data_IF_418917239111
#
_entry.id   IF_418917239111
#
_cell.length_a   1.000
_cell.length_b   1.000
_cell.length_c   1.000
_cell.angle_alpha   90.00
_cell.angle_beta   90.00
_cell.angle_gamma   90.00
#
_symmetry.space_group_name_H-M   'P 1'
#
loop_
_entity.id
_entity.type
_entity.pdbx_description
1 polymer ?
#
# COMPACT_ATOMS: atom_id res chain seq x y z
N UNK A 1 21.65 -8.85 -23.09
CA UNK A 1 22.28 -9.78 -22.03
C UNK A 1 23.83 -9.74 -21.53
N UNK A 2 23.25 -9.33 -20.23
CA UNK A 2 24.70 -9.33 -19.05
C UNK A 2 24.91 -10.11 -17.82
N UNK A 3 25.61 -10.94 -18.94
CA UNK A 3 26.45 -11.90 -17.66
C UNK A 3 27.52 -10.76 -16.62
N UNK A 4 27.04 -10.52 -15.49
CA UNK A 4 28.22 -10.94 -14.68
C UNK A 4 28.15 -11.79 -13.67
N UNK A 5 28.68 -12.44 -13.53
CA UNK A 5 28.49 -14.65 -12.57
C UNK A 5 29.86 -14.05 -12.33
N UNK A 6 30.21 -12.69 -11.20
CA UNK A 6 31.41 -12.78 -10.62
C UNK A 6 31.19 -13.69 -9.05
N UNK A 7 32.24 -14.45 -9.05
CA UNK A 7 31.89 -15.47 -7.99
C UNK A 7 31.52 -15.01 -6.69
N UNK A 8 30.77 -14.90 -6.10
CA UNK A 8 30.34 -14.85 -4.77
C UNK A 8 32.10 -15.03 -3.75
N UNK A 9 32.68 -14.43 -3.10
CA UNK A 9 33.53 -14.28 -2.59
C UNK A 9 33.12 -14.36 -1.02
N UNK A 10 33.73 -15.57 -0.84
CA UNK A 10 33.39 -15.96 1.15
C UNK A 10 35.27 -14.85 1.32
N UNK A 11 34.64 -14.56 2.77
CA UNK A 11 35.98 -13.29 3.58
C UNK A 11 37.08 -14.45 3.94
N UNK A 12 36.74 -15.77 3.75
CA UNK A 12 38.21 -16.47 3.90
C UNK A 12 39.20 -16.40 2.78
N UNK A 13 40.38 -16.09 2.78
CA UNK A 13 40.71 -15.96 1.39
C UNK A 13 41.10 -17.01 0.49
N UNK A 14 40.40 -17.78 0.47
CA UNK A 14 40.17 -18.57 -0.58
C UNK A 14 39.11 -18.83 -2.06
N UNK A 15 39.89 -18.30 -3.00
CA UNK A 15 38.65 -18.40 -4.14
C UNK A 15 38.49 -19.87 -4.73
N UNK A 16 37.72 -20.66 -3.61
CA UNK A 16 37.09 -21.53 -4.28
C UNK A 16 35.51 -21.71 -4.53
N UNK A 17 35.16 -21.45 -5.82
CA UNK A 17 33.87 -21.66 -6.55
C UNK A 17 32.87 -21.93 -5.23
N UNK A 18 32.02 -21.98 -5.03
CA UNK A 18 30.59 -22.21 -4.25
C UNK A 18 30.12 -23.08 -5.17
N UNK A 19 30.11 -24.69 -4.41
CA UNK A 19 29.41 -25.75 -5.10
C UNK A 19 28.14 -25.63 -5.53
N UNK A 20 27.84 -26.54 -6.82
CA UNK A 20 26.80 -26.03 -7.64
C UNK A 20 25.42 -25.98 -7.11
N UNK A 21 25.41 -26.94 -5.76
CA UNK A 21 23.88 -27.32 -5.19
C UNK A 21 24.16 -25.99 -4.43
N UNK A 22 24.70 -25.44 -3.84
CA UNK A 22 25.25 -23.49 -3.20
C UNK A 22 24.84 -22.83 -4.16
N UNK A 23 24.95 -22.45 -5.48
CA UNK A 23 24.87 -21.89 -6.51
C UNK A 23 23.67 -21.36 -6.33
N UNK A 24 22.60 -21.75 -6.53
CA UNK A 24 20.95 -22.06 -6.59
C UNK A 24 20.53 -21.08 -5.45
N UNK A 25 21.24 -21.03 -4.10
CA UNK A 25 20.75 -19.93 -2.99
C UNK A 25 21.31 -18.71 -3.21
N UNK A 26 22.30 -18.57 -4.24
CA UNK A 26 22.82 -17.12 -4.55
C UNK A 26 21.72 -15.79 -5.15
N UNK A 27 21.00 -17.44 -6.51
CA UNK A 27 20.11 -16.23 -6.95
C UNK A 27 18.66 -16.13 -5.76
N UNK A 28 18.59 -16.17 -4.55
CA UNK A 28 17.51 -16.30 -3.37
C UNK A 28 18.01 -14.87 -3.21
N UNK A 29 19.03 -14.41 -3.22
CA UNK A 29 19.26 -13.43 -2.52
C UNK A 29 20.29 -13.76 -0.79
N UNK A 30 20.59 -14.78 -0.74
CA UNK A 30 21.17 -15.12 0.64
C UNK A 30 22.48 -15.17 0.53
N UNK A 31 23.10 -13.45 1.17
CA UNK A 31 24.68 -13.63 1.29
C UNK A 31 25.71 -14.68 1.39
N UNK A 32 26.81 -14.22 1.29
CA UNK A 32 28.07 -14.94 1.68
C UNK A 32 28.31 -15.53 3.09
N UNK A 33 27.82 -14.62 3.87
CA UNK A 33 27.11 -15.01 5.41
C UNK A 33 26.16 -16.35 5.79
N UNK A 34 25.33 -15.64 4.80
CA UNK A 34 23.48 -16.68 5.21
C UNK A 34 24.63 -18.45 4.51
N UNK A 35 25.52 -18.28 3.96
CA UNK A 35 25.75 -19.62 3.22
C UNK A 35 26.76 -20.16 4.06
N UNK A 36 27.97 -19.69 4.65
CA UNK A 36 29.16 -19.54 5.66
C UNK A 36 28.12 -20.43 6.81
N UNK A 37 27.05 -19.65 7.48
CA UNK A 37 26.12 -19.91 8.41
C UNK A 37 25.42 -21.30 8.40
N UNK A 38 25.56 -21.33 7.27
CA UNK A 38 24.39 -22.93 6.52
C UNK A 38 25.80 -24.09 6.74
N UNK A 39 26.52 -23.51 6.58
CA UNK A 39 28.11 -24.61 5.78
C UNK A 39 28.36 -24.94 7.55
N UNK A 40 28.59 -23.95 8.45
CA UNK A 40 28.68 -23.82 9.49
C UNK A 40 27.55 -24.87 10.64
N UNK A 41 26.44 -24.32 10.53
CA UNK A 41 25.38 -25.53 10.74
C UNK A 41 25.16 -27.06 10.66
N UNK A 42 25.74 -26.96 9.25
CA UNK A 42 25.51 -28.48 8.92
C UNK A 42 26.85 -29.52 9.59
N UNK A 43 27.91 -28.57 9.53
CA UNK A 43 29.45 -29.38 10.02
C UNK A 43 28.97 -29.41 11.54
N UNK A 44 28.38 -28.75 11.96
CA UNK A 44 28.07 -28.97 13.25
C UNK A 44 26.92 -29.54 14.04
N UNK A 45 26.11 -30.04 13.18
CA UNK A 45 25.13 -31.26 13.17
C UNK A 45 25.62 -32.79 13.13
N UNK A 46 26.75 -32.38 12.60
CA UNK A 46 27.82 -33.75 11.76
C UNK A 46 28.60 -34.09 12.67
N UNK A 47 29.20 -33.42 13.81
CA UNK A 47 29.81 -33.92 15.01
C UNK A 47 28.50 -35.14 16.09
N UNK A 48 28.69 -36.20 15.93
CA UNK A 48 28.32 -37.74 16.47
C UNK A 48 28.25 -37.87 18.00
N UNK A 49 29.67 -36.58 18.08
CA UNK A 49 30.19 -37.00 19.63
C UNK A 49 28.96 -35.84 20.12
N UNK A 50 27.98 -35.52 19.95
CA UNK A 50 27.16 -34.25 20.38
C UNK A 50 25.77 -35.24 20.61
N UNK A 51 25.08 -35.73 21.49
CA UNK A 51 23.87 -36.20 21.69
C UNK A 51 23.21 -35.22 21.30
N UNK A 52 21.75 -35.34 20.45
CA UNK A 52 21.01 -34.58 19.88
C UNK A 52 20.26 -33.98 21.13
N UNK A 53 20.59 -32.64 21.30
CA UNK A 53 19.53 -31.90 21.95
C UNK A 53 18.99 -30.53 21.49
N UNK A 54 18.21 -30.63 20.35
CA UNK A 54 17.00 -30.59 19.83
C UNK A 54 16.10 -31.38 19.58
N UNK A 55 14.78 -31.05 20.58
CA UNK A 55 13.53 -31.35 20.26
C UNK A 55 13.06 -31.87 19.19
N UNK A 56 12.99 -32.95 18.79
CA UNK A 56 12.02 -33.63 17.70
C UNK A 56 11.07 -33.59 17.40
N UNK A 57 10.56 -32.12 16.75
CA UNK A 57 8.96 -31.96 17.05
C UNK A 57 8.75 -33.29 15.52
N UNK A 58 7.64 -33.38 15.31
CA UNK A 58 6.89 -34.33 13.90
C UNK A 58 6.93 -33.49 12.62
N UNK A 59 7.20 -34.20 11.61
CA UNK A 59 7.40 -33.07 10.23
C UNK A 59 6.08 -32.09 9.98
N UNK A 60 5.30 -32.95 10.67
CA UNK A 60 3.79 -32.07 10.75
C UNK A 60 3.47 -31.42 11.05
N UNK A 61 4.18 -30.90 12.27
CA UNK A 61 4.31 -30.37 13.59
C UNK A 61 5.43 -28.91 12.97
N UNK A 62 6.02 -28.95 12.31
CA UNK A 62 6.94 -28.24 11.98
C UNK A 62 6.09 -27.36 10.36
N UNK A 63 5.59 -27.94 9.69
CA UNK A 63 5.06 -27.84 8.14
C UNK A 63 3.94 -26.49 9.15
N UNK A 64 3.18 -26.87 9.94
CA UNK A 64 2.25 -26.03 10.56
C UNK A 64 2.79 -24.80 10.87
N UNK A 65 3.75 -25.03 11.80
CA UNK A 65 4.33 -24.02 12.38
C UNK A 65 5.16 -23.34 10.99
N UNK A 66 5.69 -23.48 9.94
CA UNK A 66 6.23 -22.62 8.61
C UNK A 66 4.73 -21.77 8.11
N UNK A 67 3.81 -22.61 8.44
CA UNK A 67 2.49 -21.72 7.75
C UNK A 67 2.10 -20.40 8.63
N UNK A 68 2.33 -20.44 9.73
CA UNK A 68 2.27 -19.14 10.35
C UNK A 68 3.66 -18.08 10.75
N UNK A 69 4.98 -18.80 10.07
CA UNK A 69 6.10 -17.65 9.82
C UNK A 69 5.79 -16.53 9.02
N UNK A 70 6.14 -15.43 9.42
CA UNK A 70 5.78 -14.31 8.51
C UNK A 70 6.82 -14.19 7.53
N UNK A 71 6.18 -14.17 6.56
CA UNK A 71 6.47 -13.34 4.73
C UNK A 71 8.29 -13.47 4.96
N UNK A 72 8.83 -12.34 5.40
CA UNK A 72 9.91 -11.71 5.51
C UNK A 72 11.09 -12.76 6.42
N UNK A 73 10.84 -13.75 6.56
CA UNK A 73 11.59 -14.81 7.38
C UNK A 73 11.65 -16.23 6.49
N UNK A 74 10.39 -16.30 5.80
CA UNK A 74 10.24 -17.62 5.46
C UNK A 74 11.30 -18.53 4.25
N UNK A 75 12.01 -17.63 3.56
CA UNK A 75 12.83 -17.42 3.04
C UNK A 75 14.14 -18.58 3.17
N UNK A 76 14.38 -18.05 4.69
CA UNK A 76 15.11 -18.43 5.57
C UNK A 76 15.49 -20.03 5.34
N UNK A 77 13.94 -20.28 5.86
CA UNK A 77 13.74 -22.34 6.53
C UNK A 77 13.76 -23.18 4.96
N UNK A 78 13.72 -22.53 3.84
CA UNK A 78 14.37 -23.17 2.61
C UNK A 78 15.70 -23.81 2.59
N UNK A 79 16.40 -23.21 3.21
CA UNK A 79 17.48 -23.97 3.95
C UNK A 79 18.32 -24.32 4.72
N UNK A 80 17.00 -24.87 5.51
CA UNK A 80 17.10 -25.93 6.51
C UNK A 80 17.07 -27.38 6.25
N UNK A 81 16.43 -27.46 5.34
CA UNK A 81 16.14 -29.04 4.69
C UNK A 81 15.30 -29.26 3.31
N UNK A 82 15.40 -30.09 2.54
CA UNK A 82 14.95 -30.53 1.15
C UNK A 82 13.41 -30.37 1.55
N UNK A 83 13.06 -31.36 2.37
CA UNK A 83 11.21 -31.08 3.10
C UNK A 83 10.52 -29.48 3.40
N UNK A 84 11.82 -28.53 3.40
CA UNK A 84 10.89 -27.44 4.18
C UNK A 84 11.40 -26.36 2.78
N UNK A 85 12.28 -26.96 1.54
CA UNK A 85 12.20 -25.94 0.72
C UNK A 85 11.07 -26.71 -0.48
N UNK A 86 10.62 -27.87 -0.52
CA UNK A 86 9.70 -28.44 -1.43
C UNK A 86 8.35 -28.00 -0.92
N UNK A 87 8.01 -28.31 0.53
CA UNK A 87 6.93 -26.76 1.14
C UNK A 87 6.63 -26.12 0.94
N UNK A 88 7.61 -25.30 0.90
CA UNK A 88 7.66 -23.90 0.97
C UNK A 88 7.00 -23.94 -0.46
N UNK A 89 7.83 -24.42 -1.37
CA UNK A 89 7.25 -24.04 -3.02
C UNK A 89 5.83 -24.72 -3.28
N UNK A 90 5.50 -25.27 -2.33
CA UNK A 90 3.76 -25.88 -2.76
C UNK A 90 2.94 -25.40 -1.44
N UNK A 91 2.29 -26.38 -0.76
CA UNK A 91 1.69 -25.89 0.28
C UNK A 91 1.48 -24.71 0.94
N UNK A 92 3.12 -24.08 1.40
CA UNK A 92 2.82 -23.03 2.10
C UNK A 92 3.10 -21.65 1.23
N UNK A 93 3.44 -21.95 0.37
CA UNK A 93 2.95 -20.75 -0.78
C UNK A 93 1.36 -20.73 -0.72
N UNK A 94 0.66 -21.64 -1.19
CA UNK A 94 -0.95 -22.16 -0.93
C UNK A 94 -1.26 -20.96 -0.03
N UNK A 95 -1.05 -21.43 1.55
CA UNK A 95 -1.62 -21.03 2.54
C UNK A 95 -1.14 -19.22 2.71
N UNK A 96 -0.09 -18.53 2.00
CA UNK A 96 -0.17 -17.49 2.14
C UNK A 96 -1.04 -16.98 0.70
N UNK A 97 -0.54 -17.62 -0.65
CA UNK A 97 -1.93 -17.08 -1.47
C UNK A 97 -3.45 -16.76 -1.53
N UNK A 98 -3.54 -17.97 -0.09
CA UNK A 98 -4.78 -17.52 0.05
C UNK A 98 -5.46 -16.36 1.76
N UNK A 99 -4.42 -15.58 1.90
CA UNK A 99 -4.29 -14.46 2.88
C UNK A 99 -3.53 -13.18 1.97
N UNK A 100 -3.63 -13.37 1.04
CA UNK A 100 -2.90 -12.68 -0.16
C UNK A 100 -4.26 -11.61 -0.54
N UNK A 101 -3.91 -10.45 -0.81
CA UNK A 101 -4.98 -9.14 -1.48
C UNK A 101 -4.09 -8.37 -2.39
N UNK A 102 -4.62 -8.62 -3.85
CA UNK A 102 -4.44 -7.60 -4.74
C UNK A 102 -4.72 -6.38 -4.98
N UNK A 103 -4.25 -5.28 -4.99
CA UNK A 103 -4.62 -3.78 -5.00
C UNK A 103 -4.27 -3.46 -5.66
N UNK A 104 -5.82 -3.17 -6.88
CA UNK A 104 -5.04 -1.46 -8.04
C UNK A 104 -4.96 -0.16 -7.35
N UNK A 105 -4.55 0.68 -7.79
CA UNK A 105 -4.31 1.73 -7.46
C UNK A 105 -4.62 3.16 -8.86
N UNK A 106 -6.24 3.58 -8.54
CA UNK A 106 -6.30 4.10 -10.02
C UNK A 106 -5.83 5.42 -10.74
N UNK A 107 -4.71 6.22 -9.68
CA UNK A 107 -3.64 7.15 -9.85
C UNK A 107 -4.31 8.08 -9.21
N UNK A 108 -2.95 9.27 -9.13
CA UNK A 108 -3.01 10.40 -8.27
C UNK A 108 -4.42 11.81 -8.40
N UNK A 109 -5.53 12.04 -7.55
CA UNK A 109 -6.27 12.83 -7.75
C UNK A 109 -5.53 14.50 -8.93
N UNK A 110 -4.54 14.39 -9.01
CA UNK A 110 -4.63 15.80 -10.07
C UNK A 110 -4.82 15.44 -11.37
N UNK A 111 -4.81 14.05 -11.75
CA UNK A 111 -5.31 13.32 -13.04
C UNK A 111 -6.54 13.48 -13.67
N UNK A 112 -7.33 14.25 -14.53
CA UNK A 112 -8.75 14.25 -15.04
C UNK A 112 -8.90 12.70 -15.41
N UNK A 113 -10.28 12.31 -15.05
CA UNK A 113 -11.17 13.08 -13.99
C UNK A 113 -11.21 13.26 -12.46
N UNK A 114 -10.22 12.32 -12.03
CA UNK A 114 -10.16 12.11 -10.26
C UNK A 114 -10.32 13.54 -9.73
N UNK A 115 -9.47 15.07 -10.82
CA UNK A 115 -9.17 16.50 -9.97
C UNK A 115 -10.55 16.78 -10.03
N UNK A 116 -11.83 16.52 -10.52
CA UNK A 116 -12.86 17.16 -10.24
C UNK A 116 -13.72 16.37 -8.98
N UNK A 117 -13.43 15.14 -8.93
CA UNK A 117 -14.04 14.40 -7.46
C UNK A 117 -13.49 14.95 -6.03
N UNK A 118 -14.96 15.06 -5.54
CA UNK A 118 -14.65 15.47 -4.04
C UNK A 118 -13.58 14.87 -3.10
N UNK A 119 -13.10 15.10 -2.16
CA UNK A 119 -11.90 14.47 -1.37
C UNK A 119 -12.20 12.92 -1.24
N UNK A 120 -13.80 13.27 -0.36
CA UNK A 120 -14.34 12.24 0.37
C UNK A 120 -14.89 10.97 -0.58
N UNK A 121 -15.52 10.99 -1.99
CA UNK A 121 -15.49 10.36 -2.98
C UNK A 121 -14.14 9.69 -3.22
N UNK A 122 -13.31 10.07 -3.68
CA UNK A 122 -11.75 9.79 -3.85
C UNK A 122 -11.44 8.74 -3.18
N UNK A 123 -11.46 9.20 -1.92
CA UNK A 123 -10.67 8.20 -0.86
C UNK A 123 -11.46 6.66 -0.63
N UNK A 124 -12.41 6.51 -1.13
CA UNK A 124 -13.34 5.26 -1.27
C UNK A 124 -13.23 4.32 -2.67
N UNK A 125 -12.92 5.04 -3.96
CA UNK A 125 -12.20 4.85 -5.34
C UNK A 125 -10.98 4.62 -5.26
N UNK A 126 -10.29 5.21 -4.67
CA UNK A 126 -8.96 5.14 -5.46
C UNK A 126 -7.95 3.68 -5.46
N UNK A 127 -8.39 3.10 -4.31
CA UNK A 127 -8.04 1.69 -4.57
C UNK A 127 -8.59 0.87 -4.63
N UNK A 128 -8.74 0.14 -5.35
CA UNK A 128 -9.44 -1.58 -5.76
C UNK A 128 -9.31 -2.37 -5.53
N UNK A 129 -9.48 -3.25 -4.62
CA UNK A 129 -9.06 -4.40 -3.45
C UNK A 129 -9.59 -5.60 -4.22
N UNK A 130 -9.33 -6.73 -4.33
CA UNK A 130 -8.85 -8.24 -5.01
C UNK A 130 -8.40 -8.86 -3.69
N UNK A 131 -9.49 -10.21 -3.45
CA UNK A 131 -9.01 -11.35 -2.55
C UNK A 131 -8.88 -12.26 -3.20
N UNK A 132 -8.15 -13.23 -2.72
CA UNK A 132 -7.97 -14.97 -3.65
C UNK A 132 -9.69 -15.06 -3.74
N UNK A 133 -9.61 -15.97 -4.64
CA UNK A 133 -11.13 -16.92 -4.32
C UNK A 133 -10.24 -18.18 -4.85
N UNK A 134 -10.13 -18.67 -6.02
CA UNK A 134 -9.51 -20.14 -6.19
C UNK A 134 -8.21 -19.86 -7.21
N UNK A 135 -8.34 -21.06 -7.56
CA UNK A 135 -7.09 -21.54 -8.77
C UNK A 135 -7.66 -21.98 -9.77
N UNK A 136 -6.87 -22.05 -10.94
CA UNK A 136 -7.15 -22.02 -12.43
C UNK A 136 -6.15 -22.45 -13.23
N UNK A 137 -6.17 -23.44 -13.53
CA UNK A 137 -5.33 -24.00 -14.74
C UNK A 137 -5.85 -23.87 -16.41
N UNK A 138 -4.79 -23.50 -17.04
CA UNK A 138 -4.94 -22.59 -18.48
C UNK A 138 -5.14 -24.16 -19.52
N UNK A 139 -5.09 -25.22 -18.96
CA UNK A 139 -5.06 -26.44 -19.94
C UNK A 139 -5.92 -27.64 -19.20
N UNK A 140 -6.88 -26.91 -18.45
CA UNK A 140 -7.95 -28.50 -17.75
C UNK A 140 -9.01 -28.91 -18.27
N UNK A 141 -9.20 -28.71 -19.51
CA UNK A 141 -10.54 -28.79 -19.83
C UNK A 141 -10.42 -30.67 -20.24
N UNK A 142 -9.85 -31.46 -19.88
CA UNK A 142 -10.28 -32.60 -20.36
C UNK A 142 -9.40 -33.91 -19.60
N UNK A 143 -8.52 -33.49 -18.54
CA UNK A 143 -8.02 -34.86 -17.63
C UNK A 143 -8.00 -34.29 -15.95
N UNK A 144 -8.61 -35.84 -15.55
CA UNK A 144 -9.19 -36.04 -14.39
C UNK A 144 -7.67 -35.54 -13.55
N UNK A 145 -8.54 -34.37 -12.47
CA UNK A 145 -8.01 -33.60 -11.30
C UNK A 145 -6.87 -34.63 -10.61
N UNK A 146 -5.85 -35.17 -11.18
CA UNK A 146 -4.70 -36.07 -10.34
C UNK A 146 -3.59 -35.22 -9.45
N UNK A 147 -3.79 -33.67 -10.09
CA UNK A 147 -2.56 -32.69 -9.02
C UNK A 147 -3.05 -32.17 -7.98
N UNK A 148 -1.95 -31.92 -7.43
CA UNK A 148 -2.52 -31.29 -5.58
C UNK A 148 -3.45 -30.04 -6.03
N UNK A 149 -3.86 -29.71 -4.65
CA UNK A 149 -4.63 -28.61 -4.71
C UNK A 149 -3.86 -27.26 -5.36
N UNK A 150 -2.73 -27.28 -5.04
CA UNK A 150 -1.75 -26.25 -5.11
C UNK A 150 -1.03 -26.30 -6.75
N UNK A 151 -1.02 -27.22 -7.39
CA UNK A 151 -0.61 -27.67 -8.64
C UNK A 151 -0.99 -26.80 -10.07
N UNK A 152 -1.69 -25.94 -9.52
CA UNK A 152 -2.64 -24.98 -10.37
C UNK A 152 -1.39 -23.31 -11.12
N UNK A 153 -1.63 -22.98 -12.40
CA UNK A 153 -0.79 -22.41 -12.86
C UNK A 153 -1.28 -21.04 -12.13
N UNK A 154 -2.27 -20.67 -12.26
CA UNK A 154 -3.43 -19.00 -12.16
C UNK A 154 -3.80 -19.38 -10.78
N UNK A 155 -3.62 -17.80 -10.15
CA UNK A 155 -4.74 -17.74 -9.04
C UNK A 155 -5.33 -16.46 -9.87
N UNK A 156 -6.91 -16.99 -9.36
CA UNK A 156 -8.06 -15.53 -9.35
C UNK A 156 -8.06 -15.15 -8.66
N UNK A 157 -8.35 -13.82 -8.71
CA UNK A 157 -8.75 -12.80 -7.11
C UNK A 157 -10.21 -12.32 -8.05
N UNK A 158 -11.29 -12.06 -6.80
CA UNK A 158 -12.17 -11.19 -6.98
C UNK A 158 -12.39 -9.89 -6.76
N UNK A 159 -12.58 -8.79 -7.08
CA UNK A 159 -12.78 -7.25 -6.65
C UNK A 159 -14.15 -7.03 -6.51
N UNK A 160 -13.67 -6.64 -5.08
CA UNK A 160 -14.44 -6.08 -4.05
C UNK A 160 -16.08 -5.42 -5.21
N UNK A 161 -17.00 -5.86 -4.66
CA UNK A 161 -18.47 -5.23 -5.51
C UNK A 161 -18.76 -3.56 -5.32
N UNK A 162 -18.29 -3.55 -3.57
CA UNK A 162 -18.76 -2.17 -3.08
C UNK A 162 -17.59 -1.42 -3.86
N UNK A 163 -16.65 -1.40 -4.50
CA UNK A 163 -16.04 -0.52 -5.16
C UNK A 163 -16.47 0.03 -6.48
N UNK A 164 -17.06 -1.06 -7.60
CA UNK A 164 -18.08 -0.58 -8.32
C UNK A 164 -19.10 0.30 -7.92
N UNK A 165 -20.02 0.16 -6.93
CA UNK A 165 -20.91 0.22 -6.48
C UNK A 165 -20.59 2.03 -6.35
N UNK A 166 -19.46 2.67 -5.88
CA UNK A 166 -18.64 3.82 -5.70
C UNK A 166 -18.36 4.46 -6.88
N UNK A 167 -17.76 3.27 -7.64
CA UNK A 167 -17.03 4.00 -9.00
C UNK A 167 -18.56 4.14 -9.80
N UNK A 168 -19.33 4.01 -9.82
CA UNK A 168 -20.50 4.06 -10.65
C UNK A 168 -21.49 5.58 -9.76
N UNK A 169 -21.11 5.85 -8.74
CA UNK A 169 -22.02 7.08 -7.83
C UNK A 169 -21.30 8.15 -8.56
N UNK A 170 -19.95 7.75 -8.50
CA UNK A 170 -18.99 9.65 -9.54
C UNK A 170 -19.29 9.49 -10.70
N UNK A 171 -19.93 8.47 -11.34
CA UNK A 171 -20.10 9.09 -13.05
C UNK A 171 -19.10 7.49 -13.72
N UNK A 172 -18.48 6.88 -13.17
CA UNK A 172 -17.56 6.08 -13.87
C UNK A 172 -18.40 4.98 -14.32
N UNK A 173 -18.32 4.27 -15.32
CA UNK A 173 -18.74 2.97 -16.51
C UNK A 173 -17.41 2.15 -16.14
N UNK A 174 -17.60 0.67 -16.25
CA UNK A 174 -16.51 -0.35 -16.30
C UNK A 174 -17.38 -0.89 -17.89
N UNK A 175 -18.48 -1.12 -18.53
CA UNK A 175 -18.96 -1.49 -19.97
C UNK A 175 -17.92 -0.19 -20.59
N UNK A 176 -17.43 -1.01 -21.63
CA UNK A 176 -16.11 -0.35 -22.31
C UNK A 176 -17.19 0.48 -23.34
N UNK A 177 -18.29 0.28 -24.01
CA UNK A 177 -19.60 1.29 -24.69
C UNK A 177 -19.64 2.60 -23.88
N UNK A 178 -19.73 2.56 -22.82
CA UNK A 178 -20.47 3.77 -21.73
C UNK A 178 -19.71 4.50 -21.34
N UNK A 179 -17.91 4.59 -21.01
CA UNK A 179 -17.12 4.54 -20.53
C UNK A 179 -17.07 6.34 -21.30
N UNK A 180 -16.81 6.78 -20.61
CA UNK A 180 -16.18 8.60 -21.12
C UNK A 180 -14.73 8.40 -21.37
N UNK A 181 -14.24 9.76 -22.25
CA UNK A 181 -12.75 9.40 -22.52
C UNK A 181 -12.03 9.62 -21.45
N UNK A 182 -12.21 10.32 -19.95
CA UNK A 182 -11.41 10.11 -19.20
C UNK A 182 -11.71 9.13 -18.18
N UNK A 183 -12.84 8.24 -17.67
CA UNK A 183 -12.92 7.27 -17.30
C UNK A 183 -12.07 6.34 -17.91
N UNK A 184 -12.39 6.03 -19.32
CA UNK A 184 -11.54 5.30 -20.98
C UNK A 184 -10.13 4.63 -20.63
N UNK A 185 -9.47 5.96 -19.95
CA UNK A 185 -8.22 6.13 -19.57
C UNK A 185 -7.77 5.25 -18.56
N UNK A 186 -8.69 5.32 -17.16
CA UNK A 186 -8.15 5.29 -16.11
C UNK A 186 -8.25 3.40 -16.19
N UNK A 187 -9.55 3.07 -16.66
CA UNK A 187 -9.20 1.81 -16.71
C UNK A 187 -9.07 1.18 -17.62
N UNK A 188 -8.40 1.46 -18.79
CA UNK A 188 -7.36 1.16 -19.45
C UNK A 188 -5.69 0.94 -18.67
N UNK A 189 -5.40 2.32 -17.95
CA UNK A 189 -4.06 1.87 -17.03
C UNK A 189 -4.40 0.90 -16.34
N UNK A 190 -5.41 0.72 -15.29
CA UNK A 190 -5.75 -0.62 -14.61
C UNK A 190 -5.84 -1.84 -15.15
N UNK A 191 -6.22 -1.97 -16.07
CA UNK A 191 -6.53 -3.38 -17.36
C UNK A 191 -4.78 -3.30 -18.14
N UNK A 192 -3.93 -2.73 -17.88
CA UNK A 192 -2.84 -3.01 -18.13
C UNK A 192 -2.83 -3.13 -20.00
N UNK A 193 -3.40 -2.23 -20.84
CA UNK A 193 -3.21 -2.48 -21.77
C UNK A 193 -1.99 -2.33 -22.87
N UNK A 194 -1.99 -3.14 -23.85
CA UNK A 194 -0.87 -3.29 -24.88
C UNK A 194 -0.30 -1.87 -25.12
N UNK A 195 -0.92 -0.70 -25.07
CA UNK A 195 -0.29 0.34 -25.65
C UNK A 195 -0.10 1.05 -24.66
N UNK A 196 1.43 0.84 -23.70
CA UNK A 196 2.28 1.41 -22.76
C UNK A 196 2.77 3.04 -23.62
N UNK A 197 2.01 3.52 -23.47
CA UNK A 197 2.66 5.22 -23.94
C UNK A 197 3.75 5.44 -23.01
N UNK A 198 4.58 6.10 -23.57
CA UNK A 198 5.90 7.21 -22.81
C UNK A 198 5.32 8.20 -21.92
N UNK A 199 5.64 7.28 -20.64
CA UNK A 199 4.97 7.98 -19.24
C UNK A 199 4.24 7.51 -18.42
N UNK A 200 3.94 6.20 -18.75
CA UNK A 200 3.32 5.39 -17.56
C UNK A 200 4.53 4.46 -16.87
N UNK A 201 5.99 4.45 -17.20
CA UNK A 201 7.06 3.72 -16.83
C UNK A 201 7.24 3.62 -15.39
N UNK A 202 7.60 3.05 -14.40
CA UNK A 202 7.99 3.40 -12.94
C UNK A 202 6.66 3.86 -12.16
N UNK A 203 5.51 4.26 -12.88
CA UNK A 203 3.97 4.42 -11.69
C UNK A 203 3.55 3.03 -11.24
N UNK A 204 2.68 3.26 -9.97
CA UNK A 204 2.17 2.05 -8.82
C UNK A 204 0.84 2.11 -9.97
N UNK A 205 0.46 0.79 -10.44
CA UNK A 205 -0.46 0.79 -10.61
C UNK A 205 -1.05 -0.75 -9.46
N UNK A 206 0.05 -2.03 -10.02
CA UNK A 206 -0.88 -2.93 -9.19
C UNK A 206 -0.12 -3.18 -7.89
N UNK A 207 0.01 -3.56 -6.66
CA UNK A 207 0.19 -3.75 -5.53
C UNK A 207 -0.19 -4.87 -4.85
N UNK A 208 0.68 -6.00 -4.12
CA UNK A 208 0.28 -7.21 -3.67
C UNK A 208 0.06 -7.09 -2.06
N UNK A 209 -0.35 -7.22 -1.03
CA UNK A 209 -0.78 -7.54 0.22
C UNK A 209 -0.70 -8.62 0.58
N UNK A 210 0.24 -9.44 1.77
CA UNK A 210 0.38 -10.52 2.19
C UNK A 210 0.75 -10.35 3.95
N UNK A 211 -0.27 -11.02 4.66
CA UNK A 211 -0.27 -10.40 5.80
C UNK A 211 -0.20 -8.65 6.29
N UNK A 212 0.92 -8.42 6.58
CA UNK A 212 1.74 -6.97 7.07
C UNK A 212 2.84 -6.28 6.30
N UNK A 213 3.16 -7.23 4.96
CA UNK A 213 4.00 -6.95 3.87
C UNK A 213 2.58 -6.38 2.88
N UNK A 214 3.69 -5.39 2.28
CA UNK A 214 3.15 -4.74 0.93
C UNK A 214 4.11 -4.20 -0.11
N UNK A 215 3.77 -4.41 -1.08
CA UNK A 215 4.89 -4.81 -2.49
C UNK A 215 3.97 -4.09 -3.41
N UNK A 216 4.76 -3.57 -4.28
CA UNK A 216 4.35 -3.32 -5.76
C UNK A 216 4.62 -4.45 -6.73
N UNK A 217 3.77 -4.78 -7.37
CA UNK A 217 4.19 -5.80 -8.01
C UNK A 217 4.99 -5.80 -9.05
N UNK A 218 5.09 -4.49 -9.97
CA UNK A 218 5.56 -4.00 -10.75
C UNK A 218 5.58 -4.37 -12.41
N UNK A 219 3.93 -5.33 -12.15
CA UNK A 219 3.64 -6.18 -14.13
C UNK A 219 3.67 -5.28 -15.09
N UNK A 220 4.21 -4.72 -15.85
CA UNK A 220 3.87 -4.30 -17.80
C UNK A 220 3.15 -4.53 -17.89
N UNK A 221 2.21 -3.95 -19.30
CA UNK A 221 1.85 -4.31 -20.36
C UNK A 221 2.06 -6.09 -21.16
N UNK A 222 3.23 -5.86 -21.09
CA UNK A 222 4.04 -6.52 -21.66
C UNK A 222 3.85 -8.47 -20.36
N UNK A 223 3.44 -8.33 -19.86
CA UNK A 223 3.24 -9.16 -18.57
C UNK A 223 1.52 -9.69 -18.73
N UNK A 224 0.93 -8.54 -19.34
CA UNK A 224 -0.84 -8.70 -19.43
C UNK A 224 -0.53 -9.53 -21.04
N UNK A 225 -0.28 -9.24 -21.72
CA UNK A 225 0.01 -9.95 -23.38
C UNK A 225 0.76 -11.34 -23.04
N UNK A 226 1.46 -11.49 -22.25
CA UNK A 226 1.83 -12.85 -22.26
C UNK A 226 0.77 -13.94 -21.07
N UNK A 227 -0.21 -13.18 -20.60
CA UNK A 227 -1.17 -14.07 -19.93
C UNK A 227 -0.27 -14.24 -18.27
N UNK A 228 0.64 -13.92 -17.75
CA UNK A 228 1.09 -13.52 -16.55
C UNK A 228 0.62 -12.88 -15.60
N UNK A 229 0.09 -11.80 -15.96
CA UNK A 229 -1.32 -10.60 -15.32
C UNK A 229 -2.29 -10.28 -15.80
N UNK A 230 -3.37 -11.02 -16.20
CA UNK A 230 -4.40 -10.49 -16.08
C UNK A 230 -5.94 -9.63 -15.63
N UNK A 231 -6.22 -8.67 -15.90
CA UNK A 231 -7.01 -8.01 -15.30
C UNK A 231 -8.26 -7.65 -16.15
N UNK A 232 -9.83 -8.38 -15.51
CA UNK A 232 -10.81 -8.39 -15.75
C UNK A 232 -12.08 -8.15 -15.47
N UNK A 233 -12.21 -6.14 -15.55
CA UNK A 233 -12.85 -4.89 -14.72
C UNK A 233 -14.32 -5.67 -15.39
N UNK A 234 -14.77 -6.29 -15.96
CA UNK A 234 -16.21 -6.14 -16.42
C UNK A 234 -16.64 -8.13 -15.71
N UNK A 235 -15.73 -8.49 -15.74
CA UNK A 235 -15.49 -10.25 -15.13
C UNK A 235 -15.61 -10.08 -13.61
N UNK A 236 -14.96 -8.64 -13.32
CA UNK A 236 -14.47 -8.26 -12.14
C UNK A 236 -13.85 -9.90 -11.39
N UNK A 237 -12.35 -9.81 -12.46
CA UNK A 237 -11.74 -10.42 -11.61
C UNK A 237 -10.17 -10.21 -12.21
N UNK A 238 -9.23 -10.39 -11.20
CA UNK A 238 -8.00 -10.59 -11.76
C UNK A 238 -7.47 -11.92 -11.85
N UNK A 239 -6.24 -12.12 -12.72
CA UNK A 239 -6.02 -13.37 -13.08
C UNK A 239 -4.36 -13.06 -12.96
N UNK A 240 -3.86 -13.79 -12.06
CA UNK A 240 -2.14 -13.94 -12.35
C UNK A 240 -1.43 -15.16 -12.06
N UNK A 241 -0.43 -15.42 -12.52
CA UNK A 241 0.65 -16.52 -12.64
C UNK A 241 1.09 -16.40 -10.83
N UNK A 242 0.36 -17.36 -9.89
CA UNK A 242 0.49 -16.79 -8.69
C UNK A 242 2.18 -17.29 -7.42
N UNK A 243 2.33 -18.59 -8.40
CA UNK A 243 3.45 -18.90 -7.65
C UNK A 243 4.87 -18.10 -7.90
N UNK A 244 5.08 -17.77 -9.12
CA UNK A 244 5.70 -16.79 -9.75
C UNK A 244 6.18 -15.29 -8.89
N UNK A 245 4.72 -15.25 -8.99
CA UNK A 245 4.71 -13.53 -8.31
C UNK A 245 4.82 -13.62 -6.97
N UNK A 246 4.52 -15.10 -6.12
CA UNK A 246 4.39 -14.71 -4.77
C UNK A 246 5.76 -15.04 -4.29
N UNK A 247 6.36 -15.64 -4.85
CA UNK A 247 8.00 -15.95 -4.72
C UNK A 247 8.72 -14.57 -5.11
N UNK A 248 8.41 -14.30 -6.20
CA UNK A 248 9.63 -12.43 -6.19
C UNK A 248 9.13 -11.74 -5.37
N UNK A 249 8.01 -11.67 -4.91
CA UNK A 249 7.05 -11.06 -3.43
C UNK A 249 7.95 -11.39 -2.26
N UNK A 250 8.12 -12.20 -2.06
CA UNK A 250 9.05 -13.04 -0.69
C UNK A 250 10.55 -12.65 -0.86
N UNK A 251 11.00 -13.00 -2.11
CA UNK A 251 12.40 -12.33 -2.29
C UNK A 251 12.39 -11.47 -1.97
N UNK A 252 11.16 -9.70 -2.82
CA UNK A 252 11.72 -8.66 -2.50
C UNK A 252 11.62 -8.38 -1.22
N UNK A 253 10.56 -8.66 -0.56
CA UNK A 253 10.28 -8.66 1.25
C UNK A 253 11.49 -8.90 2.00
N UNK A 254 12.00 -10.38 1.61
CA UNK A 254 13.26 -10.42 2.21
C UNK A 254 14.59 -9.58 1.70
N UNK A 255 14.96 -9.12 0.86
CA UNK A 255 15.84 -7.93 0.20
C UNK A 255 15.13 -6.60 1.22
N UNK A 256 14.28 -6.23 0.95
CA UNK A 256 13.50 -5.21 1.80
C UNK A 256 14.26 -4.90 3.22
N UNK A 257 13.82 -6.39 4.36
CA UNK A 257 14.38 -6.36 5.46
C UNK A 257 15.57 -6.08 5.55
N UNK A 258 16.42 -7.12 5.45
CA UNK A 258 18.00 -7.13 5.11
C UNK A 258 18.33 -5.58 4.86
N UNK A 259 17.63 -4.96 3.96
CA UNK A 259 18.15 -3.65 3.38
C UNK A 259 17.91 -2.26 4.67
N UNK A 260 16.68 -2.17 5.43
CA UNK A 260 16.76 -1.76 6.59
C UNK A 260 17.60 -2.29 7.76
N UNK A 261 17.93 -3.61 7.71
CA UNK A 261 18.56 -3.72 9.60
C UNK A 261 19.72 -3.23 8.45
N UNK A 262 20.70 -3.51 7.49
CA UNK A 262 21.84 -3.04 7.12
C UNK A 262 22.15 -1.60 7.25
N UNK A 263 20.73 -0.49 6.48
CA UNK A 263 21.13 0.63 6.68
C UNK A 263 20.18 1.56 8.38
N UNK A 264 20.15 0.44 8.96
CA UNK A 264 19.34 1.48 10.15
C UNK A 264 20.87 2.60 10.68
N UNK A 265 21.68 2.66 10.59
CA UNK A 265 22.73 3.68 11.33
C UNK A 265 22.83 4.69 10.18
N UNK A 266 22.57 4.76 8.92
CA UNK A 266 22.91 5.61 7.67
C UNK A 266 22.04 7.06 7.76
N UNK A 267 22.95 7.81 6.95
CA UNK A 267 21.39 9.12 6.71
C UNK A 267 20.54 9.15 6.11
N UNK A 268 19.31 9.07 6.16
CA UNK A 268 18.00 9.03 4.78
C UNK A 268 17.70 10.59 4.43
N UNK A 269 17.10 10.02 3.29
CA UNK A 269 16.79 11.56 2.45
C UNK A 269 15.05 11.33 2.49
N UNK A 270 14.48 10.20 2.44
CA UNK A 270 13.13 10.31 2.59
C UNK A 270 12.81 9.68 4.12
N UNK A 271 13.66 9.12 4.93
CA UNK A 271 13.36 8.38 5.81
C UNK A 271 13.67 7.00 5.90
N UNK A 272 14.22 6.05 6.63
CA UNK A 272 14.58 4.96 6.69
C UNK A 272 13.68 3.96 5.60
N UNK A 273 11.98 3.79 5.86
CA UNK A 273 11.71 3.59 5.02
C UNK A 273 11.08 3.46 3.49
N UNK A 274 11.04 5.03 3.37
CA UNK A 274 11.02 5.57 2.05
C UNK A 274 12.39 4.90 1.07
N UNK A 275 13.41 5.55 1.86
CA UNK A 275 14.89 5.51 1.08
C UNK A 275 14.84 4.02 0.58
N UNK A 276 14.93 2.56 1.67
CA UNK A 276 15.12 1.51 1.18
C UNK A 276 13.74 0.88 0.38
N UNK A 277 12.63 1.35 0.62
CA UNK A 277 11.63 1.40 -0.78
C UNK A 277 12.00 1.31 -2.11
N UNK A 278 12.70 3.11 -2.18
CA UNK A 278 13.00 3.61 -3.31
C UNK A 278 14.11 2.62 -3.87
N UNK A 279 15.09 2.05 -3.16
CA UNK A 279 16.29 1.16 -3.42
C UNK A 279 15.83 0.05 -4.04
N UNK A 280 14.94 -0.52 -3.19
CA UNK A 280 14.65 -1.85 -4.01
C UNK A 280 13.77 -1.67 -5.38
N UNK A 281 12.92 -0.70 -5.53
CA UNK A 281 11.90 -0.48 -6.66
C UNK A 281 12.78 0.00 -7.78
N UNK A 282 13.85 0.89 -7.22
CA UNK A 282 14.63 1.22 -8.52
C UNK A 282 15.42 0.17 -8.78
N UNK A 283 15.79 -0.81 -8.27
CA UNK A 283 16.51 -2.25 -8.85
C UNK A 283 16.56 -2.94 -9.83
N UNK A 284 14.98 -3.44 -8.72
CA UNK A 284 13.89 -4.05 -9.82
C UNK A 284 13.24 -3.57 -10.87
N UNK A 285 13.14 -1.87 -11.49
CA UNK A 285 12.85 -1.37 -12.40
C UNK A 285 14.12 -1.07 -13.22
N UNK A 286 15.35 -1.02 -12.93
CA UNK A 286 16.38 -1.45 -13.75
C UNK A 286 16.44 -2.72 -14.24
N UNK A 287 16.37 -3.47 -13.32
CA UNK A 287 16.41 -5.42 -13.51
C UNK A 287 15.54 -5.56 -14.90
N UNK A 288 14.42 -4.93 -15.02
CA UNK A 288 13.05 -4.77 -16.36
C UNK A 288 13.81 -4.36 -17.47
N UNK A 289 14.41 -3.58 -17.43
CA UNK A 289 14.70 -2.63 -18.61
C UNK A 289 15.54 -3.50 -19.59
N UNK A 290 15.23 -3.22 -21.04
CA UNK A 290 16.33 -4.07 -21.95
C UNK A 290 17.06 -3.05 -22.45
N UNK A 291 18.35 -2.84 -22.73
CA UNK A 291 19.62 -2.20 -22.55
C UNK A 291 19.10 -1.89 -24.48
N UNK A 292 18.81 -2.91 -25.35
CA UNK A 292 19.14 -2.66 -26.81
C UNK A 292 17.96 -1.67 -27.05
N UNK A 293 16.60 -1.63 -26.21
CA UNK A 293 15.56 -0.85 -26.46
C UNK A 293 15.74 0.79 -25.96
N UNK A 294 15.32 1.49 -26.95
CA UNK A 294 15.35 3.00 -26.95
C UNK A 294 15.05 3.75 -26.03
N UNK A 295 13.54 3.41 -25.67
CA UNK A 295 12.55 4.04 -24.21
C UNK A 295 13.46 3.36 -22.80
N UNK A 296 13.89 2.13 -23.04
CA UNK A 296 14.51 1.85 -22.10
C UNK A 296 15.65 2.09 -21.37
N UNK A 297 16.17 2.88 -22.68
CA UNK A 297 17.64 3.50 -22.03
C UNK A 297 17.03 4.70 -22.04
N UNK A 298 16.50 5.46 -22.77
CA UNK A 298 15.41 6.77 -21.43
C UNK A 298 15.41 6.79 -20.52
N UNK A 299 14.68 6.04 -20.20
CA UNK A 299 14.29 5.31 -18.60
C UNK A 299 15.60 5.26 -17.69
N UNK A 300 16.50 4.60 -18.28
CA UNK A 300 17.39 4.27 -17.65
C UNK A 300 18.46 5.59 -16.88
N UNK A 301 18.45 6.48 -17.96
CA UNK A 301 18.60 7.99 -18.02
C UNK A 301 17.87 8.44 -17.04
N UNK A 302 16.69 8.44 -16.88
CA UNK A 302 16.28 9.26 -15.86
C UNK A 302 16.33 8.64 -14.85
N UNK A 303 16.30 7.59 -14.26
CA UNK A 303 17.12 6.78 -13.16
C UNK A 303 18.11 7.35 -12.56
N UNK A 304 18.90 8.04 -13.29
CA UNK A 304 20.41 8.24 -12.91
C UNK A 304 19.96 9.79 -12.55
N UNK A 305 18.94 10.60 -12.74
CA UNK A 305 18.70 11.86 -12.18
C UNK A 305 17.77 12.11 -11.51
N UNK A 306 17.52 10.94 -10.95
CA UNK A 306 16.58 10.31 -9.08
C UNK A 306 17.13 11.40 -8.27
N UNK A 307 16.08 11.99 -7.31
CA UNK A 307 17.37 12.33 -6.43
C UNK A 307 17.81 10.77 -5.34
N UNK A 308 19.40 11.23 -4.80
CA UNK A 308 19.92 10.21 -4.21
C UNK A 308 19.67 9.93 -3.16
N UNK A 309 19.60 8.64 -2.66
CA UNK A 309 19.01 7.98 -1.44
C UNK A 309 20.01 8.14 -0.80
N UNK A 310 19.70 7.74 0.89
CA UNK A 310 20.82 7.72 2.06
C UNK A 310 21.24 8.77 2.67
N UNK A 311 20.64 10.11 2.46
CA UNK A 311 21.22 11.38 2.70
C UNK A 311 22.68 11.79 1.60
N UNK A 312 22.85 11.19 0.92
CA UNK A 312 23.49 11.77 -0.08
C UNK A 312 23.13 12.96 -1.13
N UNK A 313 24.13 14.10 -1.65
CA UNK A 313 23.91 15.47 -1.59
C UNK A 313 23.56 15.34 -3.30
N UNK A 314 22.39 15.92 -3.66
CA UNK A 314 21.68 16.38 -5.38
C UNK A 314 22.49 17.62 -5.78
N UNK A 315 23.19 16.83 -6.98
CA UNK A 315 23.98 17.72 -7.74
C UNK A 315 22.98 18.52 -9.09
N UNK A 316 22.10 17.19 -9.87
CA UNK A 316 21.06 17.52 -10.73
C UNK A 316 19.34 17.58 -10.66
N UNK A 317 18.66 18.05 -11.36
CA UNK A 317 17.43 17.69 -11.33
C UNK A 317 17.30 17.72 -12.54
N UNK A 318 15.99 16.99 -13.23
CA UNK A 318 16.13 17.02 -14.20
C UNK A 318 14.36 18.12 -15.11
N UNK A 319 14.42 18.50 -15.55
CA UNK A 319 13.88 19.50 -16.21
C UNK A 319 12.01 19.11 -15.81
N UNK A 320 11.43 19.66 -16.28
CA UNK A 320 9.60 19.24 -16.14
C UNK A 320 8.87 19.07 -17.21
N UNK A 321 9.38 18.26 -18.21
CA UNK A 321 9.01 17.42 -19.54
C UNK A 321 9.71 15.74 -18.46
N UNK A 322 10.88 15.94 -18.02
CA UNK A 322 11.52 14.73 -17.46
C UNK A 322 11.48 14.40 -16.03
N UNK A 323 10.74 14.96 -15.55
CA UNK A 323 10.71 14.93 -14.11
C UNK A 323 9.37 14.26 -13.43
N UNK A 324 8.62 13.49 -14.62
CA UNK A 324 7.36 12.32 -14.97
C UNK A 324 8.09 11.02 -13.61
N UNK A 325 9.05 10.58 -13.65
CA UNK A 325 9.42 9.08 -13.31
C UNK A 325 9.92 9.91 -11.42
N UNK A 326 10.91 10.98 -11.42
CA UNK A 326 10.52 11.49 -9.76
C UNK A 326 9.00 11.73 -9.34
N UNK A 327 7.92 12.26 -10.08
CA UNK A 327 6.85 12.05 -9.38
C UNK A 327 5.91 10.94 -9.31
N UNK A 328 6.20 10.09 -10.13
CA UNK A 328 5.76 8.57 -10.34
C UNK A 328 6.27 7.86 -8.92
N UNK A 329 8.05 7.92 -8.82
CA UNK A 329 8.22 7.17 -7.41
C UNK A 329 7.40 8.25 -6.14
N UNK A 330 7.93 9.39 -6.31
CA UNK A 330 6.91 10.19 -5.01
C UNK A 330 5.63 9.36 -4.83
N UNK A 331 4.55 8.93 -5.64
CA UNK A 331 3.14 8.88 -5.23
C UNK A 331 3.38 7.30 -5.14
N UNK A 332 4.10 6.34 -5.72
CA UNK A 332 4.31 5.01 -5.27
C UNK A 332 4.72 4.88 -4.23
N UNK A 333 5.74 5.64 -3.49
CA UNK A 333 6.22 5.62 -2.16
C UNK A 333 4.85 5.75 -1.21
N UNK A 334 4.10 6.93 -1.19
CA UNK A 334 3.48 7.33 -0.53
C UNK A 334 2.61 6.21 -0.32
N UNK A 335 1.99 5.84 -1.42
CA UNK A 335 1.05 4.89 -1.31
C UNK A 335 1.02 3.34 -0.67
N UNK A 336 2.28 2.82 -1.19
CA UNK A 336 2.87 1.59 -0.15
C UNK A 336 3.11 2.39 1.39
N UNK A 337 3.45 3.21 1.66
CA UNK A 337 4.01 3.22 2.67
C UNK A 337 2.75 3.45 3.72
N UNK A 338 1.87 4.13 3.07
CA UNK A 338 -0.22 4.17 3.50
C UNK A 338 -0.13 2.66 3.71
N UNK A 339 -0.28 2.13 2.78
CA UNK A 339 -1.10 0.69 2.61
C UNK A 339 -0.19 -0.30 3.63
N UNK A 340 1.29 -0.12 3.87
CA UNK A 340 2.39 -0.87 4.57
C UNK A 340 1.57 -0.32 6.09
N UNK A 341 1.46 0.78 6.57
CA UNK A 341 0.96 1.09 7.40
C UNK A 341 -0.50 0.72 7.85
N UNK A 342 -1.06 0.49 7.21
CA UNK A 342 -2.74 -0.17 7.25
C UNK A 342 -2.52 -1.61 7.78
N UNK A 343 -1.39 -2.50 6.94
CA UNK A 343 -1.80 -3.45 7.25
C UNK A 343 -1.02 -3.99 8.41
N UNK A 344 0.13 -3.08 8.96
CA UNK A 344 1.00 -3.26 10.12
C UNK A 344 -0.31 -3.18 11.25
N UNK A 345 -1.08 -2.03 11.32
CA UNK A 345 -2.26 -1.63 12.51
C UNK A 345 -3.03 -2.88 13.24
N UNK A 346 -3.03 -3.15 14.13
CA UNK A 346 -3.61 -3.84 14.67
C UNK A 346 -4.75 -3.72 14.95
N UNK A 347 -5.64 -4.86 15.07
CA UNK A 347 -7.42 -5.12 14.81
C UNK A 347 -7.87 -3.90 16.12
N UNK A 348 -6.75 -3.91 17.19
CA UNK A 348 -7.20 -3.41 18.47
C UNK A 348 -6.51 -1.55 18.27
N UNK A 349 -5.70 -1.78 17.72
CA UNK A 349 -5.17 -0.06 17.74
C UNK A 349 -6.58 0.42 16.15
N UNK A 350 -6.88 -0.27 15.20
CA UNK A 350 -7.36 0.08 14.43
C UNK A 350 -9.06 0.28 14.73
N UNK A 351 -9.54 -0.53 15.77
CA UNK A 351 -10.51 -0.01 16.07
C UNK A 351 -10.64 1.01 17.37
N UNK A 352 -9.37 1.42 18.27
CA UNK A 352 -9.09 2.71 18.66
C UNK A 352 -9.47 3.74 17.81
N UNK A 353 -8.65 4.00 17.00
CA UNK A 353 -8.23 4.86 15.58
C UNK A 353 -10.02 5.03 14.86
N UNK A 354 -10.64 4.15 14.89
CA UNK A 354 -12.12 4.28 14.26
C UNK A 354 -12.84 5.52 15.12
N UNK A 355 -12.65 4.69 16.74
CA UNK A 355 -13.44 5.39 17.35
C UNK A 355 -12.81 6.97 17.55
N UNK A 356 -11.60 7.54 17.17
CA UNK A 356 -11.15 8.75 17.37
C UNK A 356 -11.48 9.34 16.01
N UNK A 357 -11.20 9.12 15.12
CA UNK A 357 -12.44 9.39 14.00
C UNK A 357 -13.85 9.80 14.12
N UNK A 358 -14.56 8.74 14.22
CA UNK A 358 -16.02 8.80 15.05
C UNK A 358 -16.29 10.39 15.92
N UNK A 359 -15.74 9.98 16.89
CA UNK A 359 -15.78 11.29 18.08
C UNK A 359 -15.11 12.49 17.53
N UNK A 360 -14.11 13.03 16.32
CA UNK A 360 -14.32 14.09 15.79
C UNK A 360 -15.17 14.48 14.88
N UNK A 361 -15.69 12.95 13.94
CA UNK A 361 -16.83 13.88 13.31
C UNK A 361 -17.67 14.07 14.31
N UNK A 362 -18.69 13.83 14.92
CA UNK A 362 -18.95 14.63 16.32
C UNK A 362 -18.72 15.80 16.87
N UNK A 363 -17.56 15.88 17.11
CA UNK A 363 -17.10 16.88 17.62
C UNK A 363 -17.34 18.24 16.43
N UNK A 364 -16.74 17.89 15.15
CA UNK A 364 -16.71 18.39 14.12
C UNK A 364 -18.07 18.97 13.54
N UNK A 365 -19.38 18.30 13.85
CA UNK A 365 -20.62 18.32 13.59
C UNK A 365 -21.18 19.54 14.67
N UNK A 366 -20.90 19.41 15.97
CA UNK A 366 -21.03 20.40 17.20
C UNK A 366 -20.76 21.38 17.03
N UNK A 367 -18.95 21.55 16.50
CA UNK A 367 -18.78 23.35 16.25
C UNK A 367 -19.21 23.76 15.33
N UNK A 368 -19.41 23.34 14.28
CA UNK A 368 -20.40 23.55 13.14
C UNK A 368 -21.45 24.25 13.41
N UNK A 369 -21.92 23.51 14.06
CA UNK A 369 -23.95 23.44 14.81
C UNK A 369 -23.64 24.89 15.93
N UNK A 370 -22.78 25.47 16.65
CA UNK A 370 -22.29 26.13 17.37
C UNK A 370 -22.20 27.39 16.80
N UNK A 371 -21.21 27.38 15.65
CA UNK A 371 -20.68 28.37 15.01
C UNK A 371 -22.04 28.95 14.17
N UNK A 372 -23.00 27.93 13.69
CA UNK A 372 -24.02 28.65 13.07
C UNK A 372 -24.72 29.27 13.82
N UNK A 373 -24.99 28.91 15.32
CA UNK A 373 -25.86 29.62 16.28
C UNK A 373 -25.60 30.76 16.47
N UNK A 374 -23.95 30.62 16.32
CA UNK A 374 -23.27 32.53 16.77
C UNK A 374 -23.37 33.17 15.67
N UNK A 375 -23.36 32.90 14.51
CA UNK A 375 -23.62 33.48 13.46
C UNK A 375 -24.82 34.12 13.13
N UNK A 376 -26.30 32.90 13.84
CA UNK A 376 -27.82 33.84 13.66
C UNK A 376 -27.70 34.42 14.85
N UNK A 377 -26.92 34.53 16.04
CA UNK A 377 -27.13 35.47 17.74
C UNK A 377 -26.42 36.76 16.88
N UNK A 378 -25.83 36.85 15.82
CA UNK A 378 -24.80 37.67 15.33
C UNK A 378 -25.81 38.98 14.62
N UNK A 379 -26.17 38.08 13.25
CA UNK A 379 -27.47 38.74 12.50
C UNK A 379 -28.37 39.24 13.01
N UNK A 380 -28.96 38.51 14.27
CA UNK A 380 -29.95 39.40 14.89
C UNK A 380 -29.55 40.61 15.96
N UNK A 381 -28.42 40.29 16.11
CA UNK A 381 -27.52 41.42 17.10
C UNK A 381 -27.55 42.90 16.37
N UNK A 382 -26.53 42.14 15.27
CA UNK A 382 -26.25 43.76 14.39
C UNK A 382 -26.59 43.48 13.12
N UNK A 383 -26.93 44.58 12.64
CA UNK A 383 -27.07 45.14 10.77
C UNK A 383 -26.33 44.49 10.54
N UNK A 384 -26.72 44.07 9.25
CA UNK A 384 -25.93 43.52 8.04
C UNK A 384 -24.73 44.66 7.53
N UNK A 385 -24.71 45.18 7.26
CA UNK A 385 -23.73 46.58 7.00
C UNK A 385 -22.72 46.31 7.79
N UNK A 386 -22.36 45.77 9.56
CA UNK A 386 -21.20 45.68 9.77
C UNK A 386 -20.84 44.22 10.53
N UNK A 387 -20.99 43.23 9.45
CA UNK A 387 -20.56 41.76 9.75
C UNK A 387 -19.21 41.57 9.02
N UNK A 388 -18.20 42.13 9.84
CA UNK A 388 -16.97 41.44 9.95
C UNK A 388 -16.96 39.76 10.09
N UNK A 389 -16.69 38.86 9.17
CA UNK A 389 -17.02 37.24 9.34
C UNK A 389 -15.53 37.38 10.27
N UNK A 390 -16.11 36.49 11.26
CA UNK A 390 -14.98 35.67 12.33
C UNK A 390 -14.22 34.80 11.80
N UNK A 391 -13.23 34.97 10.55
CA UNK A 391 -12.81 33.28 10.25
C UNK A 391 -12.79 32.22 11.39
N UNK A 392 -13.36 30.97 11.37
CA UNK A 392 -14.00 29.78 11.69
C UNK A 392 -12.40 29.67 11.44
N UNK A 393 -11.36 28.90 12.54
CA UNK A 393 -10.86 28.06 11.80
C UNK A 393 -11.22 26.56 11.23
N UNK A 394 -11.04 26.43 10.08
CA UNK A 394 -11.40 24.93 9.43
C UNK A 394 -10.72 24.17 9.87
N UNK A 395 -10.66 22.87 10.62
CA UNK A 395 -10.44 21.78 10.81
C UNK A 395 -9.37 20.93 9.41
N UNK A 396 -8.40 20.60 9.88
CA UNK A 396 -7.58 20.34 8.28
C UNK A 396 -8.36 19.28 7.86
N UNK A 397 -8.73 18.69 6.79
CA UNK A 397 -8.89 17.78 6.15
C UNK A 397 -8.05 16.26 5.98
N UNK A 398 -9.22 15.13 6.83
CA UNK A 398 -8.17 14.17 7.30
C UNK A 398 -8.44 13.19 6.25
N UNK A 399 -7.86 12.18 5.66
CA UNK A 399 -8.15 10.65 4.90
C UNK A 399 -9.63 10.13 5.79
N UNK A 400 -10.27 9.52 5.16
CA UNK A 400 -11.13 8.85 5.90
C UNK A 400 -10.73 7.89 6.66
N UNK A 401 -9.70 6.76 6.33
CA UNK A 401 -9.09 5.80 6.76
C UNK A 401 -8.14 6.30 7.75
N UNK A 402 -8.68 5.78 8.80
CA UNK A 402 -7.65 6.35 10.22
C UNK A 402 -5.63 5.87 10.50
N UNK A 403 -6.23 4.37 9.95
CA UNK A 403 -5.09 3.67 9.86
C UNK A 403 -3.61 4.15 8.98
N UNK A 404 -4.23 5.28 7.85
CA UNK A 404 -2.78 6.09 7.02
C UNK A 404 -1.98 7.33 7.86
N UNK A 405 -3.50 8.05 9.21
CA UNK A 405 -2.89 8.86 9.73
C UNK A 405 -1.78 8.84 10.11
N UNK A 406 -0.73 10.21 9.83
CA UNK A 406 0.62 9.95 10.26
C UNK A 406 0.51 10.49 11.87
N UNK A 407 2.28 9.57 12.38
CA UNK A 407 1.83 9.68 13.59
C UNK A 407 1.57 11.07 14.64
N UNK A 408 2.14 12.35 13.88
CA UNK A 408 2.40 13.55 14.52
C UNK A 408 0.55 14.22 14.59
N UNK A 409 -0.35 13.53 13.22
CA UNK A 409 -1.78 13.78 13.10
C UNK A 409 -2.52 13.20 14.03
N UNK A 410 -2.40 11.77 14.14
CA UNK A 410 -2.39 11.35 15.19
C UNK A 410 -2.81 11.68 16.78
N UNK A 411 -1.43 11.73 16.76
CA UNK A 411 -1.19 12.60 18.64
C UNK A 411 -1.95 13.77 18.52
N UNK A 412 -2.37 14.83 17.35
CA UNK A 412 -3.05 15.86 17.63
C UNK A 412 -4.16 16.00 17.81
N UNK A 413 -5.02 14.94 16.78
CA UNK A 413 -5.96 14.68 16.70
C UNK A 413 -6.47 14.25 17.82
N UNK A 414 -5.58 12.84 19.13
CA UNK A 414 -6.06 12.48 20.16
C UNK A 414 -6.04 13.51 21.34
N UNK A 415 -5.26 14.59 20.93
CA UNK A 415 -5.40 15.79 21.83
C UNK A 415 -6.41 16.32 21.35
N UNK A 416 -7.07 16.96 20.54
CA UNK A 416 -8.03 17.87 19.90
C UNK A 416 -9.55 17.02 20.28
N UNK A 417 -9.15 15.66 20.21
CA UNK A 417 -10.39 15.45 20.69
C UNK A 417 -10.42 15.62 22.30
N UNK A 418 -9.65 15.05 23.03
CA UNK A 418 -9.81 14.95 24.61
C UNK A 418 -10.01 16.28 24.93
N UNK A 419 -9.30 17.53 24.69
CA UNK A 419 -9.66 19.03 24.73
C UNK A 419 -10.87 19.67 24.49
N UNK A 420 -11.85 18.83 23.17
CA UNK A 420 -13.55 18.95 23.24
C UNK A 420 -14.07 18.52 24.17
N UNK A 421 -13.72 17.01 24.51
CA UNK A 421 -14.63 16.02 25.44
C UNK A 421 -14.46 16.50 26.83
N UNK A 422 -13.39 17.57 27.44
CA UNK A 422 -12.98 17.93 28.80
C UNK A 422 -14.19 19.37 28.72
N UNK A 423 -14.21 19.99 27.49
CA UNK A 423 -14.99 21.48 27.44
C UNK A 423 -16.10 20.96 26.77
N UNK A 424 -17.14 19.93 26.60
CA UNK A 424 -17.65 19.75 25.94
C UNK A 424 -19.00 20.41 26.59
N UNK A 425 -19.41 19.82 28.11
CA UNK A 425 -20.65 20.45 28.73
C UNK A 425 -20.33 21.86 28.91
N UNK A 426 -19.44 22.64 28.62
CA UNK A 426 -19.39 24.03 28.25
C UNK A 426 -20.35 24.61 27.25
N UNK A 427 -19.39 24.06 25.92
CA UNK A 427 -19.75 24.23 24.65
C UNK A 427 -21.24 23.89 24.63
N UNK A 428 -22.11 23.13 25.56
CA UNK A 428 -23.45 23.02 24.71
C UNK A 428 -23.98 23.94 25.57
N UNK A 429 -23.34 24.31 27.22
CA UNK A 429 -24.23 25.64 27.66
C UNK A 429 -23.94 26.58 26.83
N UNK A 430 -22.68 27.23 26.46
CA UNK A 430 -23.38 28.37 25.58
C UNK A 430 -23.90 27.92 24.07
N UNK A 431 -24.02 27.22 23.77
CA UNK A 431 -24.72 26.97 22.51
C UNK A 431 -26.32 26.81 23.10
N UNK A 432 -26.54 26.85 24.60
CA UNK A 432 -27.88 27.19 24.75
C UNK A 432 -28.54 28.49 25.28
N UNK A 433 -27.43 28.92 25.67
CA UNK A 433 -27.48 30.42 25.91
C UNK A 433 -27.43 31.18 24.44
N UNK A 434 -26.62 30.93 23.55
CA UNK A 434 -26.80 31.52 22.10
C UNK A 434 -27.85 31.10 21.39
N UNK A 435 -28.58 30.22 21.62
CA UNK A 435 -29.72 29.83 21.06
C UNK A 435 -31.12 30.61 21.77
N UNK A 436 -31.36 30.57 23.42
CA UNK A 436 -32.18 31.49 23.51
C UNK A 436 -32.12 32.96 23.74
N UNK A 437 -31.14 33.44 23.50
CA UNK A 437 -30.46 34.53 23.21
C UNK A 437 -31.16 34.98 21.79
N UNK A 438 -31.28 33.91 20.85
CA UNK A 438 -31.29 34.39 19.59
C UNK A 438 -32.74 34.58 19.70
N UNK A 439 -33.53 33.67 20.35
CA UNK A 439 -34.93 33.62 20.49
C UNK A 439 -35.35 34.56 21.04
N UNK A 440 -34.99 35.00 22.21
CA UNK A 440 -35.22 36.35 22.59
C UNK A 440 -34.85 38.07 21.55
N UNK A 441 -33.62 37.76 20.95
CA UNK A 441 -33.59 38.30 19.83
C UNK A 441 -34.11 38.77 18.57
N UNK A 442 -34.89 37.63 18.32
CA UNK A 442 -35.79 37.51 16.86
C UNK A 442 -37.03 38.14 17.23
N UNK A 443 -37.49 38.37 18.78
CA UNK A 443 -39.24 39.16 18.52
C UNK A 443 -39.29 40.23 17.89
N UNK A 444 -40.25 40.13 17.33
CA UNK A 444 -40.18 41.77 16.18
C UNK A 444 -40.67 42.98 16.90
N UNK A 445 -39.86 43.99 16.71
CA UNK A 445 -39.88 45.18 16.95
C UNK A 445 -41.18 45.63 17.78
N UNK A 446 -41.98 45.07 16.60
CA UNK A 446 -43.70 45.54 17.29
C UNK A 446 -44.53 44.38 18.04
N UNK A 447 -43.59 43.69 18.55
CA UNK A 447 -44.50 42.64 19.92
C UNK A 447 -45.39 42.92 20.80
N UNK A 448 -44.52 44.37 20.94
CA UNK A 448 -44.80 45.31 22.47
C UNK A 448 -45.92 46.71 22.38
N UNK A 449 -46.47 46.78 21.02
CA UNK A 449 -46.97 47.76 20.47
C UNK A 449 -48.75 47.31 20.69
N UNK A 450 -49.14 45.71 20.53
CA UNK A 450 -50.50 45.80 20.79
C UNK A 450 -51.15 45.85 22.66
N UNK A 451 -49.89 46.16 23.24
CA UNK A 451 -50.23 46.85 24.53
C UNK A 451 -50.32 47.87 24.86
N UNK A 452 -50.77 48.77 24.33
CA UNK A 452 -51.48 49.74 24.32
C UNK A 452 -52.94 50.01 23.94
N UNK A 453 -53.39 48.94 23.75
CA UNK A 453 -55.45 49.23 23.07
C UNK A 453 -55.94 48.04 24.42
N UNK A 454 -55.42 47.89 25.60
CA UNK A 454 -56.38 47.87 26.89
C UNK A 454 -56.68 48.77 27.55
#
# INVERSE_FOLDING_TARGET
>A
MGSSTQPIVTKDGDNTPLPPFLFRHATLGFDATDVTALITAISSSQNHDASPRNPHLPAEILLNILEYVPVPYILNWRLVCRGFHDAIGGRILYEFLKRAEVIGYLGSRSKYPLDIIKSEDYDDIYLLRARFSHLEDEHASTSRRTNAKWGATHAVFEINDKWFEYFAQIGGSVQREERSHGWAEIMFDLELGADEEEGQYGTLRWCMRVDKAVLDLGFTARDSVNGIFQVDLEARTVRMEWKQALFDFLKTETALQKLLHSKRKSAFTFGQMGDCFRAIRRQRLRAALDTEDKDDRRINWAMNQLPPLFGKRRYDKASAPWDGLERAENKAISILCQLRREAKTTPKELARLQKIAEERKIMEKELNGVAQTFGEWKYNMYKPEHQHQVPIERLPILPKNPAIWNTEVRKAEEERVKRWKSQRDTIQRLALLLSGSTEALAVPDNAFDDLDDF
#
